data_IF_724090995921
#
_entry.id   IF_724090995921
#
_cell.length_a   1.000
_cell.length_b   1.000
_cell.length_c   1.000
_cell.angle_alpha   90.00
_cell.angle_beta   90.00
_cell.angle_gamma   90.00
#
_symmetry.space_group_name_H-M   'P 1'
#
loop_
_entity.id
_entity.type
_entity.pdbx_description
1 polymer ?
#
# COMPACT_ATOMS: atom_id res chain seq x y z
N UNK A 1 -1.34 -9.61 19.11
CA UNK A 1 -1.10 -10.51 17.81
C UNK A 1 -0.12 -9.86 17.10
N UNK A 2 1.41 -10.57 17.16
CA UNK A 2 2.43 -10.13 16.41
C UNK A 2 2.28 -9.79 15.39
N UNK A 3 3.19 -8.70 14.68
CA UNK A 3 3.02 -8.05 13.31
C UNK A 3 3.77 -9.07 12.10
N UNK A 4 4.43 -9.61 12.75
CA UNK A 4 5.19 -10.78 11.30
C UNK A 4 3.64 -11.96 10.80
N UNK A 5 3.34 -12.16 12.11
CA UNK A 5 2.33 -13.06 11.93
C UNK A 5 0.87 -12.38 11.21
N UNK A 6 0.83 -11.12 11.45
CA UNK A 6 -0.30 -9.93 10.52
C UNK A 6 0.14 -10.19 8.91
N UNK A 7 1.45 -9.81 9.03
CA UNK A 7 2.11 -9.91 7.78
C UNK A 7 2.08 -11.11 6.42
N UNK A 8 2.53 -12.43 7.59
CA UNK A 8 1.99 -13.41 6.97
C UNK A 8 0.84 -13.78 6.22
N UNK A 9 -0.72 -13.33 7.37
CA UNK A 9 -2.04 -13.58 6.67
C UNK A 9 -1.90 -12.56 5.84
N UNK A 10 -1.63 -11.37 5.69
CA UNK A 10 -2.31 -10.40 4.91
C UNK A 10 -1.40 -9.16 4.30
N UNK A 11 0.31 -9.72 4.39
CA UNK A 11 1.52 -9.10 3.86
C UNK A 11 0.91 -8.17 2.54
N UNK A 12 1.43 -7.36 2.08
CA UNK A 12 1.81 -6.60 0.90
C UNK A 12 3.34 -6.25 0.91
N UNK A 13 4.20 -6.07 -0.05
CA UNK A 13 5.40 -5.49 -0.10
C UNK A 13 5.38 -4.53 -1.06
N UNK A 14 5.03 -3.09 -0.72
CA UNK A 14 5.00 -1.85 -2.13
C UNK A 14 6.69 -1.27 -1.87
N UNK A 15 7.30 -1.27 -3.12
CA UNK A 15 8.58 -1.16 -3.69
C UNK A 15 8.01 0.53 -4.55
N UNK A 16 8.84 1.60 -4.53
CA UNK A 16 8.48 2.75 -4.70
C UNK A 16 10.09 3.32 -5.21
N UNK A 17 10.89 3.62 -6.36
CA UNK A 17 11.68 4.25 -6.58
C UNK A 17 11.16 5.94 -6.51
N UNK A 18 9.98 6.18 -6.11
CA UNK A 18 9.61 7.24 -5.96
C UNK A 18 8.94 8.42 -4.37
N UNK A 19 10.11 8.82 -3.78
CA UNK A 19 9.24 9.39 -2.30
C UNK A 19 7.98 9.80 -2.61
N UNK A 20 7.23 10.71 -3.05
CA UNK A 20 6.43 11.27 -3.70
C UNK A 20 5.67 10.40 -3.57
N UNK A 21 5.39 9.04 -4.14
CA UNK A 21 4.25 8.22 -4.46
C UNK A 21 4.06 7.05 -3.10
N UNK A 22 5.59 7.04 -2.27
CA UNK A 22 5.55 6.30 -0.94
C UNK A 22 4.77 7.23 -0.17
N UNK A 23 4.97 8.98 -0.35
CA UNK A 23 4.09 9.59 0.41
C UNK A 23 2.58 10.02 -0.01
N UNK A 24 2.37 9.60 -0.92
CA UNK A 24 0.87 9.83 -0.99
C UNK A 24 -0.03 8.16 -0.28
N UNK A 25 1.12 7.15 -1.00
CA UNK A 25 0.54 5.97 -0.13
C UNK A 25 0.21 6.06 1.19
N UNK A 26 1.27 6.51 2.09
CA UNK A 26 1.64 6.98 3.71
C UNK A 26 0.40 8.09 4.42
N UNK A 27 -0.06 8.78 3.20
CA UNK A 27 -0.69 9.77 3.93
C UNK A 27 -2.55 9.48 2.79
N UNK A 28 -2.61 8.71 2.19
CA UNK A 28 -4.11 7.42 1.74
C UNK A 28 -4.41 8.65 0.70
N UNK A 29 -3.72 9.27 0.01
CA UNK A 29 -4.27 10.10 -1.35
C UNK A 29 -4.20 9.03 -2.43
N UNK A 30 -5.23 8.49 -1.99
CA UNK A 30 -5.51 7.40 -2.99
C UNK A 30 -5.90 7.60 -4.18
N UNK A 31 -6.67 8.55 -4.83
CA UNK A 31 -7.08 9.13 -6.08
C UNK A 31 -5.80 9.84 -6.53
N UNK A 32 -5.49 10.72 -5.91
CA UNK A 32 -4.19 11.23 -5.93
C UNK A 32 -2.98 10.41 -7.09
N UNK A 33 -2.35 9.48 -6.06
CA UNK A 33 -1.71 8.17 -6.48
C UNK A 33 -2.19 6.87 -7.54
N UNK A 34 -3.20 6.72 -7.75
CA UNK A 34 -3.32 5.54 -8.51
C UNK A 34 -4.17 5.91 -9.55
N UNK A 35 -5.01 6.92 -9.52
CA UNK A 35 -5.46 7.78 -10.77
C UNK A 35 -4.90 9.08 -11.74
N UNK A 36 -4.70 10.17 -10.77
CA UNK A 36 -3.82 11.38 -11.00
C UNK A 36 -2.49 10.93 -11.43
N UNK A 37 -1.63 10.38 -10.80
CA UNK A 37 -0.40 9.62 -10.85
C UNK A 37 -0.15 8.45 -11.63
N UNK A 38 -1.45 7.73 -12.22
CA UNK A 38 -1.31 6.05 -12.62
C UNK A 38 -0.34 5.87 -13.44
N UNK A 39 0.04 6.47 -14.75
CA UNK A 39 1.38 6.20 -15.14
C UNK A 39 3.06 6.33 -14.81
N UNK A 40 3.21 7.42 -13.34
CA UNK A 40 3.97 6.92 -13.08
C UNK A 40 4.22 6.01 -11.37
N UNK A 41 2.84 5.17 -10.95
CA UNK A 41 3.13 4.28 -10.38
C UNK A 41 3.03 3.38 -11.08
N UNK A 42 2.99 2.99 -12.48
CA UNK A 42 2.79 2.09 -13.43
C UNK A 42 4.56 2.14 -13.30
N UNK A 43 5.15 3.07 -13.29
CA UNK A 43 6.53 2.58 -13.93
C UNK A 43 7.69 2.49 -12.62
N UNK A 44 7.22 3.41 -11.24
CA UNK A 44 8.10 3.16 -10.21
C UNK A 44 7.24 2.92 -8.98
N UNK A 45 6.17 1.94 -9.14
CA UNK A 45 5.86 1.25 -7.74
C UNK A 45 5.49 -0.30 -8.64
N UNK A 46 5.72 -0.74 -7.50
CA UNK A 46 5.42 -2.21 -7.81
C UNK A 46 4.39 -2.69 -6.13
N UNK A 47 3.66 -3.92 -6.41
CA UNK A 47 2.62 -4.21 -5.18
C UNK A 47 3.04 -5.81 -5.55
N UNK A 48 3.44 -6.26 -4.52
CA UNK A 48 3.70 -8.14 -4.44
C UNK A 48 2.57 -8.46 -3.21
N UNK A 49 1.61 -9.25 -3.06
CA UNK A 49 1.19 -9.73 -2.15
C UNK A 49 1.68 -10.93 -1.57
N UNK A 50 2.12 -11.17 -0.79
CA UNK A 50 2.81 -12.04 -0.05
C UNK A 50 1.73 -12.59 1.40
N UNK A 51 1.40 -12.30 1.94
CA UNK A 51 0.20 -13.05 2.85
C UNK A 51 -0.59 -14.07 2.63
N UNK A 52 -0.24 -15.11 3.19
CA UNK A 52 -1.16 -16.03 2.39
C UNK A 52 -2.43 -16.41 2.60
N UNK A 53 -2.94 -15.82 3.49
CA UNK A 53 -5.01 -15.42 3.50
C UNK A 53 -5.01 -14.41 2.72
N UNK A 54 -3.90 -13.59 2.02
CA UNK A 54 -4.36 -12.77 1.01
C UNK A 54 -4.00 -13.18 -0.60
N UNK A 55 -3.14 -13.87 -0.74
CA UNK A 55 -3.31 -14.89 -1.78
C UNK A 55 -4.11 -15.57 -1.72
N UNK A 56 -4.78 -16.59 -1.11
CA UNK A 56 -6.16 -17.25 -1.28
C UNK A 56 -7.33 -16.32 -1.38
N UNK A 57 -7.49 -14.95 -0.85
CA UNK A 57 -8.37 -14.40 -1.17
C UNK A 57 -8.19 -13.24 -3.17
N UNK A 58 -6.99 -13.65 -2.93
CA UNK A 58 -6.32 -13.10 -4.75
C UNK A 58 -7.00 -14.05 -5.41
N UNK A 59 -7.45 -15.45 -5.78
CA UNK A 59 -8.50 -16.17 -6.15
C UNK A 59 -9.66 -15.59 -6.43
N UNK A 60 -10.43 -15.16 -5.02
CA UNK A 60 -11.76 -14.22 -5.50
C UNK A 60 -12.02 -13.08 -5.47
N UNK A 61 -11.30 -12.00 -5.98
CA UNK A 61 -11.05 -10.82 -5.42
C UNK A 61 -12.24 -10.34 -5.49
N UNK A 62 -12.50 -9.41 -3.81
CA UNK A 62 -13.87 -8.31 -3.76
C UNK A 62 -13.56 -6.91 -3.78
N UNK A 63 -14.46 -6.26 -3.93
CA UNK A 63 -14.01 -4.89 -3.39
C UNK A 63 -14.23 -4.71 -2.44
N UNK A 64 -13.20 -4.04 -1.80
CA UNK A 64 -12.17 -3.63 0.54
C UNK A 64 -11.22 -4.86 0.70
N UNK A 65 -10.75 -5.54 -0.54
CA UNK A 65 -9.27 -6.09 -0.25
C UNK A 65 -8.57 -5.00 0.33
N UNK A 66 -7.82 -5.15 1.31
CA UNK A 66 -6.88 -4.10 1.65
C UNK A 66 -5.77 -5.85 3.09
N UNK A 67 -5.04 -5.05 2.14
CA UNK A 67 -3.47 -6.00 2.89
C UNK A 67 -2.45 -4.62 3.66
N UNK A 68 -1.57 -5.05 4.63
CA UNK A 68 -0.88 -4.20 5.14
C UNK A 68 0.65 -4.47 4.64
N UNK A 69 0.79 -2.99 3.93
CA UNK A 69 1.71 -3.01 3.21
C UNK A 69 3.27 -2.63 4.20
N UNK A 70 4.45 -2.93 3.66
CA UNK A 70 5.62 -2.27 4.05
C UNK A 70 5.67 -1.56 2.63
N UNK A 71 6.29 -0.49 3.13
CA UNK A 71 6.80 0.26 1.69
C UNK A 71 7.97 0.36 1.98
N UNK A 72 9.03 0.00 0.96
CA UNK A 72 10.80 0.00 0.36
C UNK A 72 11.04 0.59 -0.83
N UNK A 73 11.59 2.03 -0.11
CA UNK A 73 11.99 2.86 -1.14
C UNK A 73 13.40 2.55 -1.45
N UNK A 74 13.29 1.74 -3.28
CA UNK A 74 14.18 1.20 -3.58
C UNK A 74 13.76 1.07 -5.15
N UNK A 75 14.96 1.25 -5.88
CA UNK A 75 14.47 1.06 -7.74
C UNK A 75 13.90 -0.81 -7.33
N UNK A 76 13.09 -0.65 -8.61
CA UNK A 76 12.35 -1.69 -9.41
C UNK A 76 13.41 -3.02 -9.44
N UNK A 77 13.82 -3.52 -9.00
CA UNK A 77 15.05 -4.83 -9.36
C UNK A 77 14.62 -5.71 -9.39
N UNK A 78 15.46 -6.62 -9.57
CA UNK A 78 15.14 -8.15 -9.46
C UNK A 78 14.66 -9.22 -8.11
N UNK A 79 13.98 -9.66 -8.01
CA UNK A 79 13.32 -10.83 -7.01
C UNK A 79 14.14 -10.92 -6.10
N UNK A 80 15.39 -11.32 -6.49
CA UNK A 80 16.44 -11.61 -5.32
C UNK A 80 16.84 -10.60 -4.36
N UNK A 81 16.68 -9.14 -5.30
CA UNK A 81 17.49 -7.65 -4.28
C UNK A 81 15.86 -7.36 -3.59
N UNK A 82 14.92 -7.41 -3.85
CA UNK A 82 13.59 -7.24 -2.98
C UNK A 82 13.54 -8.20 -1.66
N UNK A 83 13.96 -9.50 -1.92
CA UNK A 83 14.05 -10.42 -0.73
C UNK A 83 14.96 -10.12 0.41
N UNK A 84 16.32 -9.38 -0.22
CA UNK A 84 17.33 -8.86 0.48
C UNK A 84 16.94 -7.70 1.34
N UNK A 85 16.26 -7.02 0.38
CA UNK A 85 16.18 -5.50 0.97
C UNK A 85 14.91 -5.70 2.31
N UNK A 86 13.86 -7.05 1.66
CA UNK A 86 12.83 -7.21 2.91
C UNK A 86 13.37 -7.83 3.74
N UNK A 87 14.51 -9.02 4.11
CA UNK A 87 14.86 -9.02 4.71
C UNK A 87 15.72 -8.29 6.13
N UNK A 88 16.28 -7.41 5.10
CA UNK A 88 16.90 -6.54 5.79
C UNK A 88 15.71 -5.25 7.09
N UNK A 89 14.68 -5.35 6.61
CA UNK A 89 13.68 -4.23 6.86
C UNK A 89 12.72 -5.44 7.81
N UNK A 90 12.39 -6.53 7.74
CA UNK A 90 11.02 -7.51 7.92
C UNK A 90 11.02 -7.38 9.76
N UNK A 91 12.99 -7.40 10.09
CA UNK A 91 12.91 -7.38 11.12
C UNK A 91 12.92 -5.53 12.84
N UNK A 92 12.59 -4.85 11.78
CA UNK A 92 12.29 -3.91 12.00
C UNK A 92 10.85 -3.71 12.23
N UNK A 93 9.86 -4.31 11.76
CA UNK A 93 8.63 -4.37 11.92
C UNK A 93 8.36 -5.15 13.57
N UNK A 94 7.97 -3.88 14.63
CA UNK A 94 7.97 -3.99 16.00
C UNK A 94 6.43 -4.09 16.39
N UNK A 95 6.17 -3.05 15.29
CA UNK A 95 4.46 -3.03 15.53
C UNK A 95 3.25 -3.42 14.50
N UNK A 96 2.51 -3.69 14.81
CA UNK A 96 1.25 -3.53 13.53
C UNK A 96 0.86 -2.13 12.98
N UNK A 97 1.06 -1.21 13.71
CA UNK A 97 1.06 0.50 12.91
C UNK A 97 2.31 0.78 12.53
N UNK A 98 3.34 -0.17 12.12
CA UNK A 98 4.11 0.20 11.29
C UNK A 98 3.78 -0.46 9.43
N UNK A 99 2.59 -1.20 9.40
CA UNK A 99 2.32 -1.53 8.30
C UNK A 99 1.20 -0.82 7.78
N UNK A 100 1.17 -0.03 6.24
CA UNK A 100 0.17 0.93 6.16
C UNK A 100 -1.02 0.05 5.22
N UNK A 101 -2.18 0.30 5.07
CA UNK A 101 -3.36 0.06 4.72
C UNK A 101 -2.88 0.05 3.40
N UNK A 102 -3.10 -1.18 2.44
CA UNK A 102 -2.93 -1.14 0.80
C UNK A 102 -4.33 -1.57 0.20
N UNK A 103 -5.13 -0.41 -0.54
CA UNK A 103 -6.42 -1.35 -0.71
C UNK A 103 -5.44 -2.05 -2.14
N UNK A 104 -5.42 -3.07 -2.54
CA UNK A 104 -4.79 -4.54 -3.30
C UNK A 104 -5.47 -3.86 -4.88
N UNK A 105 -7.00 -3.75 -4.84
CA UNK A 105 -7.63 -2.94 -5.97
C UNK A 105 -7.36 -2.32 -6.48
N UNK A 106 -7.10 -1.19 -5.77
CA UNK A 106 -6.24 -0.02 -6.43
C UNK A 106 -5.22 0.18 -7.49
N UNK A 107 -4.67 -0.39 -6.68
CA UNK A 107 -3.31 -0.63 -7.95
C UNK A 107 -3.91 -0.94 -9.29
N UNK A 108 -3.20 0.24 -10.58
CA UNK A 108 -3.69 -0.03 -11.89
C UNK A 108 -3.87 -1.05 -12.62
N UNK A 109 -4.86 -1.49 -13.25
CA UNK A 109 -4.88 -2.73 -13.75
C UNK A 109 -5.20 -4.47 -13.00
N UNK A 110 -5.62 -4.01 -12.06
CA UNK A 110 -6.03 -4.81 -11.59
C UNK A 110 -7.55 -5.30 -11.15
N UNK A 111 -8.07 -4.73 -11.39
CA UNK A 111 -9.59 -4.55 -11.16
C UNK A 111 -10.45 -3.43 -12.14
N UNK A 112 -11.38 -3.99 -12.72
CA UNK A 112 -11.83 -3.33 -14.28
C UNK A 112 -12.04 -2.09 -13.74
N UNK A 113 -12.72 -1.87 -12.55
CA UNK A 113 -13.46 -0.48 -11.78
C UNK A 113 -12.47 0.42 -11.62
N UNK A 114 -11.35 0.27 -11.50
CA UNK A 114 -10.01 1.05 -11.22
C UNK A 114 -10.07 2.02 -12.48
N UNK A 115 -10.39 1.55 -13.71
CA UNK A 115 -10.52 2.85 -14.99
C UNK A 115 -11.55 3.84 -14.74
N UNK A 116 -12.17 4.06 -13.70
CA UNK A 116 -13.24 4.86 -13.47
C UNK A 116 -12.67 5.96 -12.46
N UNK A 117 -12.69 6.84 -12.52
CA UNK A 117 -12.42 7.79 -11.47
C UNK A 117 -13.25 7.75 -10.05
N UNK A 118 -14.34 7.40 -10.35
CA UNK A 118 -15.64 7.43 -8.91
C UNK A 118 -15.17 6.60 -8.55
N UNK A 119 -14.49 5.30 -8.65
CA UNK A 119 -14.08 4.40 -8.01
C UNK A 119 -13.40 4.65 -6.63
N UNK A 120 -12.46 5.28 -6.92
CA UNK A 120 -11.37 5.87 -5.97
C UNK A 120 -12.38 7.01 -5.12
N UNK A 121 -13.78 7.09 -5.46
CA UNK A 121 -14.83 8.28 -4.39
C UNK A 121 -15.10 6.78 -3.17
N UNK A 122 -14.95 5.80 -3.48
CA UNK A 122 -15.70 4.62 -2.25
C UNK A 122 -14.95 5.28 -1.12
N UNK A 123 -15.26 5.93 -0.35
CA UNK A 123 -14.90 5.53 1.16
C UNK A 123 -14.60 4.64 1.79
N UNK A 124 -16.09 3.27 1.86
CA UNK A 124 -15.70 2.68 2.36
C UNK A 124 -14.85 1.48 2.20
N UNK A 125 -14.10 1.97 1.14
CA UNK A 125 -12.95 1.18 0.33
C UNK A 125 -11.01 2.22 0.34
N UNK A 126 -11.54 2.95 -0.53
CA UNK A 126 -10.84 4.10 0.10
C UNK A 126 -10.50 5.09 0.76
N UNK A 127 -10.25 4.44 2.76
CA UNK A 127 -10.79 5.28 3.36
C UNK A 127 -9.56 6.61 3.50
N UNK A 128 -9.80 7.14 3.60
CA UNK A 128 -8.89 9.00 4.12
C UNK A 128 -8.03 8.42 5.28
N UNK A 129 -7.04 8.57 5.39
CA UNK A 129 -6.17 8.53 6.48
C UNK A 129 -6.92 8.92 7.72
N UNK A 130 -6.33 8.57 8.94
CA UNK A 130 -6.68 9.18 9.85
C UNK A 130 -5.95 10.62 10.20
N UNK A 131 -6.05 11.70 9.44
CA UNK A 131 -5.70 13.24 10.04
C UNK A 131 -5.44 13.20 11.28
N UNK A 132 -4.32 12.73 11.34
CA UNK A 132 -3.98 12.99 12.63
C UNK A 132 -3.87 14.50 12.60
N UNK A 133 -4.29 15.14 13.29
CA UNK A 133 -5.32 16.47 13.50
C UNK A 133 -3.41 17.27 13.75
N UNK A 134 -3.07 17.75 12.51
CA UNK A 134 -1.81 19.21 13.09
C UNK A 134 -2.78 20.02 13.96
N UNK A 135 -2.62 19.77 15.32
CA UNK A 135 -2.73 20.72 16.32
C UNK A 135 -2.65 21.54 15.60
N UNK A 136 -3.41 23.12 15.59
CA UNK A 136 -3.82 24.90 15.23
C UNK A 136 -2.45 24.67 16.50
N UNK A 137 -1.56 24.95 16.91
CA UNK A 137 -0.86 25.36 17.98
C UNK A 137 -0.49 26.77 17.09
N UNK A 138 -1.23 28.01 16.87
CA UNK A 138 -1.10 29.29 16.32
C UNK A 138 -1.69 29.70 17.60
N UNK A 139 -0.41 30.02 18.73
CA UNK A 139 -0.43 31.07 19.80
C UNK A 139 -0.79 32.16 19.34
N UNK A 140 -1.39 32.66 19.45
CA UNK A 140 -0.87 34.65 19.69
C UNK A 140 -2.74 35.48 20.13
#
# INVERSE_FOLDING_TARGET
>A
RDALTHFDETGVIVISSSPELSEDLRHFRWRELFWEKRKLVERKMRFLIFGHGLMEKALHPYVGMTGKGIVLEAEISAPEEIDAILASRIGDLAAPSDLTPVPVLGYPGWDENNADPAYYENLDYFRKGRMRQEMKTFAK
#
